data_IF_714365270796
#
_entry.id   IF_714365270796
#
_cell.length_a   1.000
_cell.length_b   1.000
_cell.length_c   1.000
_cell.angle_alpha   90.00
_cell.angle_beta   90.00
_cell.angle_gamma   90.00
#
_symmetry.space_group_name_H-M   'P 1'
#
loop_
_entity.id
_entity.type
_entity.pdbx_description
1 polymer ?
#
# COMPACT_ATOMS: atom_id res chain seq x y z
N UNK A 1 80.41 -49.18 -36.45
CA UNK A 1 78.94 -49.72 -36.82
C UNK A 1 78.31 -48.84 -36.54
N UNK A 2 77.59 -48.55 -38.23
CA UNK A 2 76.59 -47.36 -38.14
C UNK A 2 74.88 -47.80 -37.88
N UNK A 3 74.40 -47.42 -36.84
CA UNK A 3 73.22 -47.45 -36.49
C UNK A 3 72.48 -46.88 -37.52
N UNK A 4 71.54 -47.59 -38.52
CA UNK A 4 70.48 -47.13 -39.33
C UNK A 4 69.40 -46.64 -38.26
N UNK A 5 68.49 -45.62 -38.30
CA UNK A 5 67.51 -45.57 -37.96
C UNK A 5 66.06 -45.26 -38.92
N UNK A 6 65.50 -46.89 -38.70
CA UNK A 6 64.25 -47.09 -39.82
C UNK A 6 63.14 -46.11 -39.54
N UNK A 7 62.75 -45.02 -39.65
CA UNK A 7 62.10 -44.56 -39.52
C UNK A 7 60.44 -45.47 -39.45
N UNK A 8 60.27 -46.02 -39.17
CA UNK A 8 58.55 -46.66 -38.99
C UNK A 8 57.20 -45.42 -39.72
N UNK A 9 57.35 -45.69 -40.59
CA UNK A 9 56.24 -44.75 -40.94
C UNK A 9 54.88 -44.74 -41.13
N UNK A 10 54.25 -44.57 -39.84
CA UNK A 10 52.68 -44.54 -40.13
C UNK A 10 51.78 -44.83 -41.45
N UNK A 11 51.47 -45.65 -42.25
CA UNK A 11 50.74 -46.16 -43.10
C UNK A 11 49.29 -45.64 -42.69
N UNK A 12 48.59 -44.72 -42.81
CA UNK A 12 47.21 -44.57 -42.43
C UNK A 12 46.61 -44.43 -44.11
N UNK A 13 45.47 -45.35 -44.24
CA UNK A 13 44.98 -45.36 -45.66
C UNK A 13 43.96 -44.31 -45.41
N UNK A 14 43.75 -43.85 -46.70
CA UNK A 14 42.97 -42.53 -46.93
C UNK A 14 41.47 -42.45 -46.81
N UNK A 15 40.85 -43.61 -46.36
CA UNK A 15 39.82 -44.08 -46.50
C UNK A 15 39.72 -43.67 -44.97
N UNK A 16 40.28 -44.63 -43.90
CA UNK A 16 39.88 -44.32 -42.45
C UNK A 16 40.20 -42.75 -41.67
N UNK A 17 40.57 -42.12 -42.53
CA UNK A 17 40.46 -40.14 -42.73
C UNK A 17 38.89 -39.95 -43.07
N UNK A 18 38.36 -40.41 -43.92
CA UNK A 18 37.08 -40.10 -44.35
C UNK A 18 36.11 -39.96 -43.81
N UNK A 19 35.23 -38.81 -43.43
CA UNK A 19 34.32 -38.64 -42.62
C UNK A 19 33.11 -39.83 -43.19
N UNK A 20 32.94 -40.61 -41.78
CA UNK A 20 31.81 -41.62 -41.56
C UNK A 20 30.23 -41.64 -42.54
N UNK A 21 29.94 -40.49 -42.97
CA UNK A 21 29.15 -40.38 -43.64
C UNK A 21 29.51 -40.57 -45.51
N UNK A 22 30.60 -40.58 -45.50
CA UNK A 22 30.43 -40.92 -46.90
C UNK A 22 30.92 -39.31 -47.91
N UNK A 23 30.91 -38.22 -47.20
CA UNK A 23 30.49 -37.12 -48.08
C UNK A 23 32.02 -36.56 -48.39
N UNK A 24 33.04 -37.29 -48.80
CA UNK A 24 34.32 -36.57 -49.06
C UNK A 24 35.16 -35.58 -48.82
N UNK A 25 34.70 -35.33 -47.11
CA UNK A 25 35.20 -34.61 -45.95
C UNK A 25 36.24 -35.56 -45.22
N UNK A 26 37.08 -34.81 -44.77
CA UNK A 26 37.59 -35.83 -43.65
C UNK A 26 37.22 -35.69 -42.21
N UNK A 27 37.02 -37.13 -41.69
CA UNK A 27 35.96 -36.77 -40.20
C UNK A 27 37.78 -36.90 -39.13
N UNK A 28 36.94 -36.63 -38.08
CA UNK A 28 38.40 -36.69 -36.85
C UNK A 28 37.43 -37.39 -35.67
N UNK A 29 38.41 -38.02 -34.76
CA UNK A 29 37.95 -38.92 -33.36
C UNK A 29 37.01 -37.92 -32.11
N UNK A 30 37.38 -36.81 -31.99
CA UNK A 30 36.53 -35.88 -31.89
C UNK A 30 35.24 -35.50 -32.11
N UNK A 31 34.93 -35.51 -33.29
CA UNK A 31 33.38 -35.66 -33.52
C UNK A 31 33.17 -37.29 -34.06
N UNK A 32 33.37 -38.22 -33.74
CA UNK A 32 33.32 -39.92 -33.49
C UNK A 32 33.72 -40.21 -35.05
N UNK A 33 34.37 -39.57 -35.94
CA UNK A 33 34.49 -39.74 -37.10
C UNK A 33 33.71 -39.18 -38.18
N UNK A 34 33.28 -37.90 -37.85
CA UNK A 34 32.24 -37.17 -38.64
C UNK A 34 33.26 -35.92 -39.20
N UNK A 35 33.02 -34.97 -40.69
CA UNK A 35 33.03 -33.98 -40.37
C UNK A 35 32.86 -32.71 -39.79
N UNK A 36 33.00 -31.96 -39.75
CA UNK A 36 32.47 -30.67 -39.08
C UNK A 36 31.01 -30.20 -39.52
N UNK A 37 30.79 -30.37 -40.76
CA UNK A 37 29.23 -30.30 -41.19
C UNK A 37 28.04 -31.67 -40.71
N UNK A 38 28.83 -32.87 -41.30
CA UNK A 38 27.73 -34.07 -40.71
C UNK A 38 28.05 -34.36 -39.09
N UNK A 39 28.57 -33.41 -38.19
CA UNK A 39 28.51 -33.53 -37.11
C UNK A 39 27.39 -32.79 -36.73
N UNK A 40 27.31 -31.93 -37.02
CA UNK A 40 26.00 -30.58 -37.05
C UNK A 40 24.60 -31.27 -37.03
N UNK A 41 25.18 -31.84 -38.19
CA UNK A 41 23.62 -32.42 -38.73
C UNK A 41 22.87 -33.41 -37.66
N UNK A 42 23.97 -34.33 -37.70
CA UNK A 42 23.75 -35.22 -36.53
C UNK A 42 23.33 -34.81 -35.29
N UNK A 43 24.31 -34.14 -34.73
CA UNK A 43 23.98 -33.07 -33.25
C UNK A 43 22.69 -32.90 -33.14
N UNK A 44 22.59 -31.85 -34.44
CA UNK A 44 21.06 -31.40 -34.12
C UNK A 44 20.06 -32.26 -34.32
N UNK A 45 19.65 -33.35 -35.05
CA UNK A 45 18.92 -34.46 -34.76
C UNK A 45 19.16 -34.85 -33.68
N UNK A 46 20.37 -35.22 -32.90
CA UNK A 46 19.74 -36.51 -31.60
C UNK A 46 19.53 -35.06 -30.44
N UNK A 47 19.81 -33.95 -30.92
CA UNK A 47 19.06 -32.84 -29.75
C UNK A 47 17.52 -32.61 -30.23
N UNK A 48 17.45 -32.66 -30.85
CA UNK A 48 16.13 -31.99 -31.85
C UNK A 48 14.98 -33.63 -31.47
N UNK A 49 15.56 -35.08 -30.96
CA UNK A 49 14.66 -36.08 -30.59
C UNK A 49 14.66 -35.71 -28.54
N UNK A 50 16.08 -35.52 -28.35
CA UNK A 50 16.00 -34.98 -26.77
C UNK A 50 14.99 -34.57 -26.49
N UNK A 51 14.87 -33.31 -26.93
CA UNK A 51 13.49 -32.11 -26.62
C UNK A 51 12.56 -32.78 -27.20
N UNK A 52 11.89 -33.69 -28.08
CA UNK A 52 10.92 -34.65 -28.14
C UNK A 52 10.42 -35.36 -27.08
N UNK A 53 11.13 -36.04 -26.82
CA UNK A 53 11.79 -37.09 -25.65
C UNK A 53 11.27 -36.63 -24.10
N UNK A 54 12.24 -35.23 -23.74
CA UNK A 54 11.75 -34.41 -22.65
C UNK A 54 10.03 -33.90 -23.06
N UNK A 55 9.62 -33.53 -23.92
CA UNK A 55 7.98 -33.08 -23.90
C UNK A 55 7.49 -34.06 -23.52
N UNK A 56 7.56 -34.94 -24.34
CA UNK A 56 6.58 -36.28 -24.30
C UNK A 56 6.25 -36.86 -22.73
N UNK A 57 8.22 -36.60 -22.23
CA UNK A 57 7.75 -37.37 -20.64
C UNK A 57 6.88 -36.42 -19.83
N UNK A 58 7.34 -35.17 -19.74
CA UNK A 58 6.56 -33.83 -19.45
C UNK A 58 4.97 -34.10 -19.60
N UNK A 59 4.45 -34.18 -21.15
CA UNK A 59 3.27 -34.44 -20.98
C UNK A 59 2.75 -35.71 -20.22
N UNK A 60 3.34 -36.44 -19.96
CA UNK A 60 2.75 -37.62 -19.05
C UNK A 60 2.57 -37.66 -17.87
N UNK A 61 3.51 -36.83 -16.99
CA UNK A 61 3.76 -36.53 -15.35
C UNK A 61 2.52 -35.38 -15.34
N UNK A 62 2.50 -34.56 -16.23
CA UNK A 62 1.20 -33.74 -16.49
C UNK A 62 -0.03 -34.60 -16.07
N UNK A 63 -0.36 -35.47 -16.65
CA UNK A 63 -1.10 -36.25 -16.80
C UNK A 63 -1.42 -37.05 -15.69
N UNK A 64 -0.01 -37.27 -14.74
CA UNK A 64 -0.45 -38.37 -13.77
C UNK A 64 -0.62 -37.42 -12.59
N UNK A 65 -0.31 -35.86 -12.40
CA UNK A 65 -0.56 -35.07 -11.74
C UNK A 65 -1.86 -34.08 -12.09
N UNK A 66 -2.44 -34.24 -12.55
CA UNK A 66 -4.06 -34.00 -12.79
C UNK A 66 -4.61 -35.21 -12.69
N UNK A 67 -4.55 -36.49 -12.76
CA UNK A 67 -5.38 -37.83 -12.50
C UNK A 67 -5.15 -37.82 -10.48
N UNK A 68 -4.17 -37.75 -9.95
CA UNK A 68 -4.01 -37.92 -8.01
C UNK A 68 -4.43 -36.32 -7.90
N UNK A 69 -4.49 -35.20 -8.94
CA UNK A 69 -5.20 -33.85 -8.18
C UNK A 69 -6.90 -33.75 -8.38
N UNK A 70 -7.30 -34.94 -9.57
CA UNK A 70 -9.01 -35.33 -9.53
C UNK A 70 -9.34 -36.43 -8.26
N UNK A 71 -7.89 -37.12 -7.90
CA UNK A 71 -8.40 -37.67 -6.42
C UNK A 71 -8.81 -37.36 -5.32
N UNK A 72 -8.19 -35.84 -4.88
CA UNK A 72 -7.65 -35.26 -3.62
C UNK A 72 -8.87 -33.80 -3.90
N UNK A 73 -9.95 -34.33 -3.64
CA UNK A 73 -10.67 -33.31 -3.23
C UNK A 73 -10.63 -32.71 -1.98
N UNK A 74 -10.26 -31.95 -1.24
CA UNK A 74 -10.27 -31.53 0.28
C UNK A 74 -8.33 -30.66 0.58
N UNK A 75 -8.60 -29.43 -0.11
CA UNK A 75 -7.60 -28.36 0.52
C UNK A 75 -6.79 -27.35 -0.93
N UNK A 76 -7.19 -26.05 -0.80
CA UNK A 76 -6.17 -25.32 -1.30
C UNK A 76 -4.92 -25.12 -1.00
N UNK A 77 -3.71 -25.15 -1.65
CA UNK A 77 -2.60 -25.28 -1.79
C UNK A 77 -2.49 -24.19 -2.64
N UNK A 78 -2.36 -22.59 -2.69
CA UNK A 78 -2.36 -21.84 -3.98
C UNK A 78 -0.80 -21.87 -4.43
N UNK A 79 -0.63 -22.89 -5.38
CA UNK A 79 0.74 -22.20 -5.76
C UNK A 79 0.74 -21.39 -7.15
N UNK A 80 1.52 -19.91 -7.29
CA UNK A 80 1.48 -18.78 -8.11
C UNK A 80 1.85 -18.97 -9.71
N UNK A 81 1.58 -20.33 -9.95
CA UNK A 81 2.34 -20.61 -11.53
C UNK A 81 1.63 -20.46 -12.81
N UNK A 82 0.23 -20.16 -12.76
CA UNK A 82 -0.67 -19.97 -13.73
C UNK A 82 -0.99 -18.64 -14.13
N UNK A 83 0.32 -17.44 -13.53
CA UNK A 83 -0.11 -16.06 -14.35
C UNK A 83 1.38 -16.06 -14.69
N UNK A 84 2.69 -16.87 -15.05
CA UNK A 84 3.64 -16.93 -15.63
C UNK A 84 3.64 -17.63 -17.08
N UNK A 85 2.73 -17.99 -17.44
CA UNK A 85 2.90 -18.79 -18.24
C UNK A 85 2.68 -18.48 -19.56
N UNK A 86 1.63 -16.72 -20.03
CA UNK A 86 0.69 -16.38 -21.03
C UNK A 86 1.81 -14.90 -21.41
N UNK A 87 2.82 -14.47 -20.60
CA UNK A 87 3.72 -13.47 -20.84
C UNK A 87 5.30 -14.18 -21.83
N UNK A 88 5.45 -15.00 -21.23
CA UNK A 88 7.15 -15.77 -21.57
C UNK A 88 7.09 -15.87 -23.82
N UNK A 89 5.89 -15.79 -23.86
CA UNK A 89 5.60 -16.62 -25.67
C UNK A 89 6.09 -14.79 -26.51
N UNK A 90 5.82 -13.66 -26.08
CA UNK A 90 5.59 -12.86 -26.87
C UNK A 90 7.51 -12.09 -26.75
N UNK A 91 7.76 -11.91 -25.88
CA UNK A 91 9.26 -11.67 -25.90
C UNK A 91 10.69 -12.44 -26.69
N UNK A 92 10.39 -13.72 -26.78
CA UNK A 92 11.20 -14.42 -27.61
C UNK A 92 12.06 -14.48 -28.83
N UNK A 93 10.44 -13.47 -29.71
CA UNK A 93 10.92 -13.33 -31.12
C UNK A 93 11.68 -12.01 -31.56
N UNK A 94 12.49 -11.20 -30.79
CA UNK A 94 13.22 -9.83 -31.15
C UNK A 94 15.01 -10.03 -30.48
N UNK A 95 15.12 -10.91 -30.31
CA UNK A 95 16.66 -10.63 -29.78
C UNK A 95 17.45 -12.01 -30.37
N UNK A 96 17.52 -12.08 -31.55
CA UNK A 96 18.83 -12.64 -32.51
C UNK A 96 19.70 -12.12 -33.41
N UNK A 97 19.15 -10.77 -33.49
CA UNK A 97 20.33 -9.85 -34.08
C UNK A 97 21.65 -9.11 -33.83
N UNK A 98 22.02 -9.45 -32.71
CA UNK A 98 22.89 -8.25 -31.49
C UNK A 98 23.62 -9.28 -30.63
N UNK A 99 23.73 -10.63 -30.95
CA UNK A 99 24.78 -11.63 -30.35
C UNK A 99 25.80 -12.21 -31.50
N UNK A 100 26.20 -11.69 -32.35
CA UNK A 100 27.24 -11.67 -33.19
C UNK A 100 28.83 -10.90 -32.68
N UNK A 101 28.89 -9.91 -32.15
CA UNK A 101 29.86 -9.10 -31.92
C UNK A 101 30.82 -9.17 -31.07
N UNK A 102 30.67 -9.73 -29.59
CA UNK A 102 31.36 -10.13 -28.46
C UNK A 102 31.34 -11.83 -28.35
N UNK A 103 32.43 -12.31 -28.96
CA UNK A 103 33.57 -13.66 -28.57
C UNK A 103 33.86 -13.31 -26.79
N UNK A 104 33.49 -14.22 -26.30
CA UNK A 104 33.86 -13.63 -24.47
C UNK A 104 35.83 -14.31 -24.24
N UNK A 105 36.46 -13.31 -23.76
CA UNK A 105 37.78 -13.74 -23.02
C UNK A 105 37.43 -13.14 -21.73
N UNK A 106 37.92 -13.51 -20.80
CA UNK A 106 38.43 -13.20 -19.44
C UNK A 106 37.10 -12.97 -18.35
N UNK A 107 36.80 -13.54 -17.58
CA UNK A 107 36.17 -13.40 -16.41
C UNK A 107 36.12 -11.51 -15.30
N UNK A 108 36.96 -11.04 -16.32
CA UNK A 108 36.71 -9.30 -16.05
C UNK A 108 35.34 -8.98 -16.87
N UNK A 109 35.54 -9.52 -17.92
CA UNK A 109 34.07 -9.09 -19.22
C UNK A 109 32.32 -8.81 -18.92
N UNK A 110 32.29 -9.93 -17.49
CA UNK A 110 30.69 -10.06 -17.33
C UNK A 110 30.50 -9.15 -16.32
N UNK A 111 31.27 -8.40 -15.35
CA UNK A 111 31.12 -7.03 -14.77
C UNK A 111 30.74 -6.06 -15.24
N UNK A 112 32.11 -5.88 -16.10
CA UNK A 112 31.82 -4.87 -17.54
C UNK A 112 30.49 -4.69 -18.15
N UNK A 113 29.92 -5.98 -18.46
CA UNK A 113 28.88 -6.09 -19.42
C UNK A 113 27.71 -5.59 -18.71
N UNK A 114 27.66 -6.17 -17.25
CA UNK A 114 26.67 -6.03 -16.09
C UNK A 114 26.43 -4.62 -16.01
N UNK A 115 27.79 -3.31 -15.55
CA UNK A 115 27.54 -1.68 -15.60
C UNK A 115 27.14 -0.96 -16.71
N UNK A 116 27.59 -1.64 -17.91
CA UNK A 116 26.89 -1.26 -19.37
C UNK A 116 25.46 -1.30 -19.40
N UNK A 117 25.18 -2.32 -19.63
CA UNK A 117 23.76 -2.83 -19.18
C UNK A 117 22.67 -1.88 -18.67
N UNK A 118 23.10 -1.73 -17.11
CA UNK A 118 22.78 -0.81 -16.32
C UNK A 118 22.50 0.75 -16.62
N UNK A 119 23.60 1.42 -17.51
CA UNK A 119 23.80 2.90 -17.88
C UNK A 119 22.50 2.67 -19.19
N UNK A 120 22.74 1.43 -19.75
CA UNK A 120 22.14 1.17 -20.92
C UNK A 120 19.88 1.49 -20.37
N UNK A 121 19.65 0.97 -19.47
CA UNK A 121 18.68 0.53 -18.70
C UNK A 121 18.31 2.18 -18.63
N UNK A 122 19.31 2.59 -17.55
CA UNK A 122 19.22 3.99 -16.78
C UNK A 122 18.32 4.99 -17.84
N UNK A 123 19.72 5.51 -19.05
CA UNK A 123 19.76 5.92 -20.24
C UNK A 123 18.21 6.29 -20.90
N UNK A 124 18.06 4.87 -21.61
CA UNK A 124 16.62 4.30 -21.65
C UNK A 124 15.60 4.42 -21.43
N UNK A 125 15.51 4.26 -19.67
CA UNK A 125 14.34 4.34 -18.84
C UNK A 125 13.94 6.27 -18.63
N UNK A 126 15.04 6.52 -18.39
CA UNK A 126 14.69 8.29 -17.97
C UNK A 126 14.05 8.72 -18.92
N UNK A 127 14.66 8.60 -20.50
CA UNK A 127 13.71 8.95 -21.26
C UNK A 127 12.32 8.52 -21.64
N UNK A 128 12.26 7.05 -22.18
CA UNK A 128 11.28 6.20 -22.02
C UNK A 128 9.85 6.90 -20.86
N UNK A 129 10.48 6.66 -19.53
CA UNK A 129 9.20 6.45 -18.06
C UNK A 129 8.01 7.20 -18.88
N UNK A 130 8.10 8.66 -19.74
CA UNK A 130 6.89 9.30 -19.60
C UNK A 130 5.34 8.40 -20.70
N UNK A 131 6.31 7.65 -21.13
CA UNK A 131 5.12 7.05 -22.44
C UNK A 131 5.24 5.65 -21.75
N UNK A 132 5.99 4.95 -20.98
CA UNK A 132 5.93 3.68 -20.81
C UNK A 132 5.41 3.38 -19.30
N UNK A 133 5.27 4.16 -18.70
CA UNK A 133 5.31 4.29 -16.95
C UNK A 133 3.53 4.78 -16.98
N UNK A 134 2.53 3.56 -16.40
CA UNK A 134 1.19 3.72 -16.58
C UNK A 134 0.42 4.17 -17.79
N UNK A 135 0.76 3.80 -19.04
CA UNK A 135 0.27 3.83 -20.55
C UNK A 135 -1.34 3.77 -20.13
N UNK A 136 -2.33 4.62 -20.68
CA UNK A 136 -3.84 4.66 -20.85
C UNK A 136 -4.04 3.49 -21.54
N UNK A 137 -3.84 2.76 -22.41
CA UNK A 137 -3.82 1.73 -22.65
C UNK A 137 -3.81 0.55 -22.05
N UNK A 138 -3.74 0.29 -20.65
CA UNK A 138 -3.44 -0.43 -20.14
C UNK A 138 -4.45 -0.60 -18.91
N UNK A 139 -4.46 -1.42 -18.37
CA UNK A 139 -5.29 -1.72 -16.93
C UNK A 139 -4.47 -0.95 -15.38
N UNK A 140 -3.19 -0.61 -16.18
CA UNK A 140 -2.44 0.16 -14.53
C UNK A 140 -3.02 1.00 -13.59
N UNK A 141 -3.86 1.89 -14.11
CA UNK A 141 -4.40 2.78 -13.55
C UNK A 141 -5.92 2.16 -12.86
N UNK A 142 -6.45 1.10 -13.21
CA UNK A 142 -7.43 1.05 -12.67
C UNK A 142 -7.20 -0.34 -11.65
N UNK A 143 -6.02 -0.86 -11.70
CA UNK A 143 -5.77 -1.85 -10.77
C UNK A 143 -4.70 -0.57 -9.68
N UNK A 144 -4.22 0.04 -9.90
CA UNK A 144 -3.53 1.32 -8.74
C UNK A 144 -4.71 1.80 -7.92
N UNK A 145 -5.87 2.06 -8.64
CA UNK A 145 -7.01 2.41 -7.85
C UNK A 145 -7.71 1.55 -6.47
N UNK A 146 -7.85 0.10 -7.32
CA UNK A 146 -8.31 -0.25 -6.80
C UNK A 146 -7.26 -1.17 -5.49
N UNK A 147 -6.45 -1.25 -5.34
CA UNK A 147 -5.16 -1.99 -4.86
C UNK A 147 -5.12 -0.45 -3.62
N UNK A 148 -4.92 0.73 -3.90
CA UNK A 148 -5.09 2.22 -2.97
C UNK A 148 -6.27 1.87 -2.00
N UNK A 149 -7.54 1.40 -2.93
CA UNK A 149 -8.51 1.28 -1.95
C UNK A 149 -9.00 0.47 -1.13
N UNK A 150 -8.19 -0.81 -1.38
CA UNK A 150 -8.43 -1.93 -0.49
C UNK A 150 -7.42 -1.78 0.58
N UNK A 151 -5.98 -1.38 0.19
CA UNK A 151 -5.13 -1.01 1.52
C UNK A 151 -6.25 -0.04 2.58
N UNK A 152 -6.52 1.37 1.87
CA UNK A 152 -7.67 2.06 2.68
C UNK A 152 -8.14 1.23 3.31
N UNK A 153 -9.33 0.63 2.86
CA UNK A 153 -10.22 -0.20 3.73
C UNK A 153 -9.39 -1.07 4.67
N UNK A 154 -8.44 -1.60 4.93
CA UNK A 154 -7.43 -2.91 6.08
C UNK A 154 -6.73 -1.99 6.56
N UNK A 155 -6.60 -0.48 6.93
CA UNK A 155 -5.96 0.72 7.95
C UNK A 155 -6.35 0.01 9.17
N UNK A 156 -7.02 -0.61 8.75
CA UNK A 156 -7.50 -1.29 11.09
C UNK A 156 -7.08 -2.76 11.56
N UNK A 157 -5.91 -3.06 10.60
CA UNK A 157 -5.10 -4.32 10.70
C UNK A 157 -4.05 -3.99 11.57
N UNK A 158 -3.96 -4.77 12.64
CA UNK A 158 -3.23 -4.88 13.34
C UNK A 158 -1.39 -5.54 13.51
N UNK A 159 -0.63 -5.37 13.99
CA UNK A 159 0.68 -5.98 13.90
C UNK A 159 0.23 -7.35 14.21
N UNK A 160 -0.53 -7.74 15.35
CA UNK A 160 -0.93 -8.89 16.36
C UNK A 160 -1.69 -10.14 15.66
N UNK A 161 -2.64 -9.31 14.79
CA UNK A 161 -3.41 -10.20 13.72
C UNK A 161 -2.27 -10.63 12.47
N UNK A 162 -1.16 -9.66 12.01
CA UNK A 162 -0.44 -10.65 10.75
C UNK A 162 1.16 -11.49 11.48
N UNK A 163 0.79 -11.58 13.13
CA UNK A 163 1.96 -12.06 13.64
C UNK A 163 3.44 -11.51 13.68
N UNK A 164 3.55 -10.30 13.53
CA UNK A 164 4.44 -9.77 12.47
C UNK A 164 5.78 -9.52 13.77
N UNK A 165 6.52 -9.87 13.73
CA UNK A 165 7.54 -9.71 15.14
C UNK A 165 8.24 -8.36 14.98
N UNK A 166 7.12 -7.25 15.32
CA UNK A 166 8.04 -5.97 15.43
C UNK A 166 7.65 -5.41 16.57
N UNK A 167 8.06 -4.91 17.50
CA UNK A 167 7.82 -4.29 18.62
C UNK A 167 7.87 -2.70 18.22
N UNK A 168 6.67 -2.18 17.66
CA UNK A 168 6.63 -0.11 17.76
C UNK A 168 7.28 0.61 18.98
N UNK A 169 6.76 -0.34 20.05
CA UNK A 169 7.05 0.66 21.46
C UNK A 169 8.60 0.73 21.41
N UNK A 170 9.43 0.01 21.07
CA UNK A 170 10.98 0.59 21.08
C UNK A 170 11.51 1.90 20.39
N UNK A 171 11.99 3.12 20.53
CA UNK A 171 11.60 3.79 19.23
C UNK A 171 13.04 3.80 18.68
N UNK A 172 13.92 3.08 18.65
CA UNK A 172 14.88 2.64 17.32
C UNK A 172 13.88 1.67 16.54
N UNK A 173 13.27 0.90 16.66
CA UNK A 173 12.61 0.12 15.83
C UNK A 173 11.36 0.57 14.96
N UNK A 174 10.51 1.66 16.04
CA UNK A 174 9.72 3.04 15.21
C UNK A 174 10.62 3.69 13.73
N UNK A 175 12.05 4.03 14.10
CA UNK A 175 12.49 4.74 13.31
C UNK A 175 12.58 4.18 12.56
N UNK A 176 13.18 2.59 12.63
CA UNK A 176 13.43 1.93 11.15
C UNK A 176 12.22 1.63 10.09
N UNK A 177 10.60 1.31 11.17
CA UNK A 177 9.61 1.27 10.28
C UNK A 177 9.36 2.45 9.44
N UNK A 178 9.54 3.51 10.07
CA UNK A 178 9.16 4.61 9.39
C UNK A 178 10.19 4.90 7.85
N UNK A 179 11.46 4.35 8.64
CA UNK A 179 12.43 4.74 7.29
C UNK A 179 11.85 3.77 6.33
N UNK A 180 11.58 2.18 6.50
CA UNK A 180 10.59 1.48 5.48
C UNK A 180 9.48 2.08 4.64
N UNK A 181 8.75 2.92 5.20
CA UNK A 181 7.64 3.22 5.01
C UNK A 181 8.05 3.85 3.97
N UNK A 182 9.38 5.06 4.28
CA UNK A 182 9.79 6.26 3.19
C UNK A 182 10.14 5.80 1.85
N UNK A 183 10.85 4.66 1.97
CA UNK A 183 11.51 3.82 1.02
C UNK A 183 10.08 3.48 0.01
N UNK A 184 9.40 2.79 0.44
CA UNK A 184 8.52 2.08 -0.26
C UNK A 184 7.63 3.36 -0.96
N UNK A 185 7.33 4.32 -0.56
CA UNK A 185 6.56 5.34 -0.89
C UNK A 185 7.55 6.26 -2.08
N UNK A 186 9.10 6.07 -1.92
CA UNK A 186 10.08 6.38 -2.37
C UNK A 186 9.90 5.99 -3.83
N UNK A 187 9.67 4.36 -4.06
CA UNK A 187 10.10 3.80 -5.10
C UNK A 187 9.03 4.80 -6.21
N UNK A 188 7.94 5.00 -6.42
CA UNK A 188 7.57 5.81 -6.92
C UNK A 188 8.31 7.18 -7.50
N UNK A 189 8.97 7.80 -6.86
CA UNK A 189 9.72 9.08 -7.47
C UNK A 189 10.65 8.70 -8.01
N UNK A 190 11.74 7.11 -8.24
CA UNK A 190 12.61 7.04 -9.03
C UNK A 190 11.94 6.55 -10.50
N UNK A 191 12.56 6.94 -11.54
CA UNK A 191 12.68 6.59 -12.94
C UNK A 191 12.82 5.37 -13.37
N UNK A 192 14.27 4.95 -12.84
CA UNK A 192 14.82 4.06 -13.53
C UNK A 192 14.39 2.59 -12.54
N UNK A 193 14.35 1.36 -12.98
CA UNK A 193 13.77 0.22 -12.59
C UNK A 193 14.83 -0.11 -11.70
N UNK A 194 16.41 -0.07 -11.80
CA UNK A 194 17.07 -0.38 -10.88
C UNK A 194 17.03 0.40 -9.50
N UNK A 195 16.69 1.84 -10.10
CA UNK A 195 16.84 2.69 -8.63
C UNK A 195 15.59 2.29 -8.19
N UNK A 196 14.00 1.69 -8.39
CA UNK A 196 12.76 1.11 -8.01
C UNK A 196 13.21 0.31 -7.13
N UNK A 197 13.88 -0.89 -7.90
CA UNK A 197 14.17 -2.22 -6.93
C UNK A 197 15.26 -1.68 -5.90
N UNK A 198 16.50 -0.93 -6.05
CA UNK A 198 16.80 -0.25 -4.43
C UNK A 198 16.35 0.49 -3.61
N UNK A 199 15.07 1.06 -3.93
CA UNK A 199 14.30 1.25 -2.41
C UNK A 199 13.53 0.28 -2.11
N UNK A 200 13.06 -0.55 -2.72
CA UNK A 200 12.53 -1.91 -2.20
C UNK A 200 13.38 -2.70 -1.57
N UNK A 201 15.02 -3.11 -1.47
CA UNK A 201 15.73 -3.58 -1.39
C UNK A 201 16.34 -2.64 -0.16
N UNK A 202 16.20 -1.30 0.01
CA UNK A 202 16.67 -0.63 1.23
C UNK A 202 15.37 -0.67 2.11
N UNK A 203 14.27 -0.55 1.97
CA UNK A 203 13.05 -1.32 2.63
C UNK A 203 13.29 -2.20 3.50
N UNK A 204 13.42 -3.23 2.47
CA UNK A 204 13.36 -4.86 2.65
C UNK A 204 14.42 -4.65 3.85
N UNK A 205 15.56 -4.34 3.62
CA UNK A 205 17.27 -3.86 4.87
C UNK A 205 16.47 -3.36 6.26
N UNK A 206 15.57 -2.48 6.33
CA UNK A 206 14.96 -1.76 7.27
C UNK A 206 14.12 -2.47 8.21
N UNK A 207 13.18 -3.19 7.56
CA UNK A 207 12.88 -4.19 7.76
C UNK A 207 13.54 -5.54 8.37
N UNK A 208 14.13 -6.35 8.50
CA UNK A 208 15.36 -6.95 8.54
C UNK A 208 15.56 -6.55 9.84
N UNK A 209 16.60 -5.43 10.08
CA UNK A 209 17.32 -4.86 11.30
C UNK A 209 15.84 -4.44 12.47
N UNK A 210 14.61 -4.34 11.70
CA UNK A 210 13.43 -4.49 12.79
C UNK A 210 13.44 -5.04 13.48
N UNK A 211 12.99 -6.10 12.44
CA UNK A 211 13.27 -7.81 12.85
C UNK A 211 14.25 -7.88 13.79
N UNK A 212 15.32 -8.20 13.96
CA UNK A 212 16.60 -7.71 14.56
C UNK A 212 16.72 -7.55 15.70
N UNK A 213 16.29 -5.98 16.16
CA UNK A 213 16.40 -5.47 17.40
C UNK A 213 15.32 -6.04 18.51
N UNK A 214 14.28 -6.37 17.32
CA UNK A 214 13.24 -6.87 18.25
C UNK A 214 13.04 -7.87 18.70
N UNK A 215 13.49 -9.47 18.30
CA UNK A 215 13.63 -10.48 18.76
C UNK A 215 15.36 -11.17 18.92
N UNK A 216 16.31 -10.26 18.73
CA UNK A 216 17.76 -10.13 19.19
C UNK A 216 18.44 -11.33 18.38
N UNK A 217 17.52 -11.75 17.39
CA UNK A 217 17.67 -12.86 16.45
C UNK A 217 17.77 -12.54 14.99
N UNK A 218 18.32 -13.48 14.31
CA UNK A 218 18.21 -12.92 12.49
C UNK A 218 17.32 -13.27 12.44
N UNK A 219 16.05 -12.48 11.51
CA UNK A 219 14.60 -12.60 10.90
C UNK A 219 14.66 -13.95 10.15
N UNK A 220 13.87 -14.40 10.18
CA UNK A 220 13.55 -15.33 9.07
C UNK A 220 12.34 -15.35 7.82
N UNK A 221 12.64 -16.39 6.84
CA UNK A 221 11.91 -15.70 6.03
C UNK A 221 10.13 -15.78 6.53
N UNK A 222 10.05 -16.62 7.32
CA UNK A 222 8.53 -16.50 8.13
C UNK A 222 8.02 -15.34 8.79
N UNK A 223 9.32 -14.65 9.15
CA UNK A 223 9.55 -13.40 10.13
C UNK A 223 9.16 -11.90 8.97
N UNK A 224 9.64 -12.24 7.94
CA UNK A 224 10.02 -11.18 7.00
C UNK A 224 8.70 -10.95 6.01
N UNK A 225 7.96 -11.70 5.58
CA UNK A 225 6.49 -11.43 4.66
C UNK A 225 5.63 -10.61 5.46
N UNK A 226 5.21 -11.64 6.79
CA UNK A 226 4.38 -10.64 7.29
C UNK A 226 4.70 -9.42 7.88
N UNK A 227 5.72 -9.06 7.84
CA UNK A 227 6.29 -7.62 8.27
C UNK A 227 6.13 -6.83 6.77
N UNK A 228 6.58 -7.44 6.25
CA UNK A 228 6.63 -6.34 4.74
C UNK A 228 4.73 -5.78 4.05
N UNK A 229 4.13 -6.62 4.24
CA UNK A 229 2.82 -6.79 4.31
C UNK A 229 1.98 -5.66 5.20
N UNK A 230 2.66 -5.74 6.53
CA UNK A 230 2.27 -4.63 7.59
C UNK A 230 2.93 -3.09 6.94
N UNK A 231 4.40 -3.56 6.16
CA UNK A 231 4.78 -1.69 5.80
C UNK A 231 3.79 -1.12 4.59
N UNK A 232 3.32 -2.41 3.59
CA UNK A 232 2.78 -1.75 2.80
C UNK A 232 1.18 -1.35 3.20
N UNK A 233 0.65 -1.78 3.72
CA UNK A 233 -0.70 -1.70 4.32
C UNK A 233 -0.24 0.01 4.84
N UNK A 234 0.49 0.19 6.15
CA UNK A 234 0.73 1.48 6.53
C UNK A 234 1.21 2.36 6.06
N UNK A 235 2.36 2.11 4.41
CA UNK A 235 2.64 3.26 3.91
C UNK A 235 1.17 3.58 2.83
N UNK A 236 0.37 2.84 1.84
CA UNK A 236 -0.32 2.87 1.20
C UNK A 236 0.60 3.46 0.24
N UNK A 237 1.41 2.73 -0.55
CA UNK A 237 2.63 3.25 -1.28
C UNK A 237 1.44 3.93 -3.01
N UNK A 238 1.87 5.00 -3.61
CA UNK A 238 1.12 5.47 -4.61
C UNK A 238 1.81 4.68 -5.91
N UNK A 239 0.35 4.72 -6.66
CA UNK A 239 0.75 3.79 -8.14
C UNK A 239 1.56 2.36 -7.94
N UNK A 240 1.27 1.94 -6.76
CA UNK A 240 1.95 0.36 -6.11
C UNK A 240 1.75 -0.62 -7.37
N UNK A 241 0.92 -0.99 -7.92
CA UNK A 241 0.80 -1.75 -9.56
C UNK A 241 1.56 -1.35 -10.68
N UNK A 242 1.11 -0.05 -11.02
CA UNK A 242 2.12 0.34 -12.20
C UNK A 242 3.42 -0.01 -11.87
N UNK A 243 4.07 0.43 -10.72
CA UNK A 243 5.34 0.10 -10.39
C UNK A 243 5.53 -1.07 -10.25
N UNK A 244 5.32 -2.37 -9.90
CA UNK A 244 5.18 -3.57 -10.44
C UNK A 244 5.03 -3.53 -11.21
N UNK A 245 4.47 -3.04 -12.26
CA UNK A 245 4.17 -4.00 -13.70
C UNK A 245 5.57 -3.38 -14.66
N UNK A 246 5.65 -2.12 -14.31
CA UNK A 246 6.67 -1.14 -15.01
C UNK A 246 8.14 -2.13 -14.81
N UNK A 247 8.33 -2.43 -13.72
CA UNK A 247 9.48 -3.13 -13.07
C UNK A 247 9.44 -4.43 -13.85
N UNK A 248 8.63 -5.12 -13.86
CA UNK A 248 8.51 -6.40 -14.27
C UNK A 248 8.68 -6.10 -15.87
N UNK A 249 8.23 -5.13 -16.46
CA UNK A 249 8.44 -5.20 -18.23
C UNK A 249 9.54 -5.00 -19.02
N UNK A 250 10.01 -3.95 -17.57
CA UNK A 250 11.26 -3.00 -18.60
C UNK A 250 12.83 -3.26 -17.56
N UNK A 251 12.72 -3.85 -16.47
CA UNK A 251 13.77 -4.38 -15.66
C UNK A 251 14.87 -5.12 -16.57
N UNK A 252 16.25 -5.11 -16.39
CA UNK A 252 17.02 -6.35 -16.82
C UNK A 252 16.77 -7.65 -16.37
N UNK A 253 15.87 -9.02 -16.82
CA UNK A 253 15.93 -9.93 -16.36
C UNK A 253 16.62 -10.59 -15.36
N UNK A 254 18.01 -10.72 -15.69
CA UNK A 254 19.02 -11.52 -14.93
C UNK A 254 18.90 -10.85 -13.80
N UNK A 255 18.60 -9.55 -13.48
CA UNK A 255 19.11 -8.99 -12.08
C UNK A 255 17.45 -9.53 -11.07
N UNK A 256 16.31 -9.70 -11.90
CA UNK A 256 15.04 -10.28 -11.24
C UNK A 256 15.27 -11.42 -11.10
N UNK A 257 16.12 -12.64 -11.81
CA UNK A 257 16.00 -13.88 -11.84
C UNK A 257 16.98 -14.68 -10.68
N UNK A 258 17.99 -13.24 -10.68
CA UNK A 258 19.31 -13.76 -9.63
C UNK A 258 19.74 -12.81 -8.88
N UNK A 259 19.65 -12.57 -7.59
CA UNK A 259 20.39 -11.80 -6.36
C UNK A 259 19.23 -11.33 -5.51
N UNK A 260 19.85 -10.48 -4.58
CA UNK A 260 18.71 -10.03 -3.27
C UNK A 260 17.29 -9.26 -3.68
N UNK A 261 17.74 -8.11 -4.67
CA UNK A 261 16.80 -7.62 -5.79
C UNK A 261 15.55 -8.50 -6.02
N UNK A 262 15.92 -9.43 -6.58
CA UNK A 262 14.81 -10.56 -7.42
C UNK A 262 14.02 -10.93 -6.19
N UNK A 263 14.62 -11.29 -4.74
CA UNK A 263 13.80 -11.91 -4.00
C UNK A 263 12.89 -10.68 -3.27
N UNK A 264 13.60 -10.09 -2.82
CA UNK A 264 12.94 -8.63 -2.37
C UNK A 264 11.53 -8.49 -3.37
N UNK A 265 11.86 -8.56 -4.80
CA UNK A 265 10.58 -7.41 -5.57
C UNK A 265 9.74 -8.78 -5.40
N UNK A 266 9.92 -9.91 -5.62
CA UNK A 266 9.30 -11.56 -5.38
C UNK A 266 8.28 -11.33 -4.64
N UNK A 267 8.73 -11.24 -2.80
CA UNK A 267 8.02 -10.70 -1.58
C UNK A 267 6.87 -9.60 -1.59
N UNK A 268 7.61 -8.85 -2.38
CA UNK A 268 6.74 -7.82 -2.80
C UNK A 268 5.48 -7.98 -3.62
N UNK A 269 5.35 -8.62 -4.51
CA UNK A 269 4.47 -9.34 -5.29
C UNK A 269 3.56 -9.69 -4.61
N UNK A 270 4.22 -10.60 -3.81
CA UNK A 270 3.22 -11.79 -2.97
C UNK A 270 2.43 -11.28 -1.75
N UNK A 271 3.33 -10.05 -0.96
CA UNK A 271 2.65 -9.06 0.24
C UNK A 271 1.39 -8.57 -1.05
N UNK A 272 1.87 -7.98 -1.99
CA UNK A 272 0.40 -7.36 -2.79
C UNK A 272 -1.13 -8.32 -3.20
N UNK A 273 -0.32 -9.43 -3.67
CA UNK A 273 -1.45 -9.97 -4.26
C UNK A 273 -2.08 -10.62 -2.77
N UNK A 274 -1.48 -10.57 -1.56
CA UNK A 274 -1.80 -11.58 0.08
C UNK A 274 -3.12 -10.73 0.05
N UNK A 275 -2.58 -8.73 0.39
CA UNK A 275 -3.60 -7.98 0.34
C UNK A 275 -4.80 -7.60 -0.42
N UNK A 276 -4.70 -8.40 -1.44
CA UNK A 276 -5.69 -8.27 -2.66
C UNK A 276 -6.57 -9.41 -2.32
N UNK A 277 -6.41 -10.55 -1.88
CA UNK A 277 -7.51 -11.36 -1.58
C UNK A 277 -7.51 -11.56 0.03
N UNK A 278 -6.69 -10.90 1.19
CA UNK A 278 -6.97 -10.74 2.01
C UNK A 278 -8.24 -11.37 2.53
N UNK A 279 -8.64 -12.16 3.48
CA UNK A 279 -9.87 -12.74 4.14
C UNK A 279 -9.93 -12.98 5.81
N UNK A 280 -10.89 -13.30 6.49
CA UNK A 280 -11.05 -13.22 7.29
C UNK A 280 -9.85 -14.53 8.12
N UNK A 281 -9.92 -15.58 7.31
CA UNK A 281 -9.22 -16.60 7.55
C UNK A 281 -7.55 -16.36 7.77
N UNK A 282 -6.69 -16.10 6.75
CA UNK A 282 -5.89 -14.75 6.62
C UNK A 282 -5.15 -14.50 7.83
N UNK A 283 -6.44 -13.22 8.37
CA UNK A 283 -6.08 -12.73 9.71
C UNK A 283 -6.45 -13.77 11.18
N UNK A 284 -6.82 -15.15 11.40
CA UNK A 284 -6.93 -15.55 12.50
C UNK A 284 -8.51 -15.23 12.77
N UNK A 285 -9.26 -14.61 12.45
CA UNK A 285 -10.45 -14.10 12.44
C UNK A 285 -12.15 -14.22 12.26
N UNK A 286 -12.69 -14.54 13.32
CA UNK A 286 -14.34 -14.97 12.74
C UNK A 286 -14.55 -13.75 11.11
N UNK A 287 -15.14 -14.49 10.55
CA UNK A 287 -16.33 -13.69 9.23
C UNK A 287 -17.02 -12.44 9.37
N UNK A 288 -17.71 -12.95 10.64
CA UNK A 288 -18.41 -11.24 11.90
C UNK A 288 -17.69 -10.50 11.98
N UNK A 289 -16.33 -10.77 12.65
CA UNK A 289 -15.56 -9.38 12.99
C UNK A 289 -15.07 -9.16 11.88
N UNK A 290 -14.63 -9.72 10.96
CA UNK A 290 -13.77 -8.91 10.13
C UNK A 290 -14.33 -7.87 9.34
N UNK A 291 -16.36 -8.33 9.12
CA UNK A 291 -17.03 -7.47 8.56
C UNK A 291 -17.43 -6.40 9.11
N UNK A 292 -17.60 -6.46 10.70
CA UNK A 292 -17.92 -5.97 11.72
C UNK A 292 -16.66 -4.49 11.37
N UNK A 293 -15.01 -4.66 10.94
CA UNK A 293 -14.29 -3.78 10.80
C UNK A 293 -13.82 -3.44 9.73
N UNK A 294 -14.41 -4.07 8.93
CA UNK A 294 -14.77 -3.55 7.43
C UNK A 294 -15.59 -2.49 7.21
N UNK A 295 -16.79 -2.69 7.66
CA UNK A 295 -18.11 -1.55 7.81
C UNK A 295 -17.49 -0.61 9.39
N UNK A 296 -16.78 -0.54 9.62
CA UNK A 296 -16.13 0.43 10.82
C UNK A 296 -16.82 0.43 11.99
N UNK A 297 -18.02 -0.55 12.27
CA UNK A 297 -18.71 -0.59 13.79
C UNK A 297 -17.76 -0.65 14.45
N UNK A 298 -16.67 -1.55 14.45
CA UNK A 298 -15.54 -1.98 15.31
C UNK A 298 -14.52 -1.24 14.96
N UNK A 299 -13.40 -0.76 16.22
CA UNK A 299 -11.67 -0.90 15.65
C UNK A 299 -10.78 -2.17 16.33
N UNK A 300 -10.10 -2.74 16.02
CA UNK A 300 -9.97 -3.33 16.62
C UNK A 300 -8.78 -2.56 17.47
N UNK A 301 -9.06 -2.00 18.45
CA UNK A 301 -8.13 -1.33 19.67
C UNK A 301 -7.35 -2.54 20.88
N UNK A 302 -6.37 -2.37 21.00
CA UNK A 302 -5.75 -2.86 22.42
C UNK A 302 -6.51 -2.83 23.08
N UNK A 303 -6.68 -4.13 23.89
CA UNK A 303 -7.36 -4.04 25.37
C UNK A 303 -5.89 -3.18 26.31
N UNK A 304 -6.10 -2.44 26.32
CA UNK A 304 -5.33 -1.48 27.94
C UNK A 304 -3.98 -0.93 27.26
N UNK A 305 -3.84 0.76 28.03
CA UNK A 305 -3.01 1.71 27.98
C UNK A 305 -2.66 2.29 26.66
N UNK A 306 -2.16 3.36 26.91
CA UNK A 306 -2.18 4.02 26.10
C UNK A 306 -2.91 4.68 24.31
N UNK A 307 -4.60 5.30 24.57
CA UNK A 307 -5.18 6.12 23.37
C UNK A 307 -4.31 7.42 23.17
N UNK A 308 -3.39 7.52 22.39
CA UNK A 308 -2.70 8.77 22.26
C UNK A 308 -3.72 9.78 22.86
N UNK A 309 -3.10 10.93 23.67
CA UNK A 309 -4.11 11.65 24.30
C UNK A 309 -4.87 12.58 23.26
N UNK A 310 -4.48 12.61 21.81
CA UNK A 310 -4.74 13.17 21.35
C UNK A 310 -6.41 12.85 20.50
N UNK A 311 -5.80 11.53 19.92
CA UNK A 311 -7.26 10.44 19.64
C UNK A 311 -8.74 11.29 20.83
N UNK A 312 -8.32 10.63 22.11
CA UNK A 312 -9.32 9.97 23.05
C UNK A 312 -9.72 11.81 23.58
N UNK A 313 -9.04 12.99 23.35
CA UNK A 313 -9.51 14.23 23.44
C UNK A 313 -10.53 14.37 22.08
N UNK A 314 -10.12 13.95 21.05
CA UNK A 314 -11.37 14.29 19.67
C UNK A 314 -12.52 13.85 20.14
N UNK A 315 -12.43 12.67 20.49
CA UNK A 315 -13.63 11.97 20.92
C UNK A 315 -14.27 12.39 21.79
N UNK A 316 -13.66 12.96 23.02
CA UNK A 316 -14.29 14.17 23.92
C UNK A 316 -15.15 15.20 23.56
N UNK A 317 -14.51 15.86 22.56
CA UNK A 317 -14.52 17.02 22.20
C UNK A 317 -15.92 16.60 21.29
N UNK A 318 -15.68 15.71 20.72
CA UNK A 318 -16.64 15.69 19.37
C UNK A 318 -18.40 14.99 20.21
N UNK A 319 -17.87 14.85 21.26
CA UNK A 319 -19.07 14.59 22.28
C UNK A 319 -19.52 16.01 23.16
N UNK A 320 -18.90 16.72 22.89
CA UNK A 320 -19.16 17.91 23.83
C UNK A 320 -20.10 19.08 22.64
N UNK A 321 -18.83 18.72 21.61
CA UNK A 321 -19.70 19.48 20.18
C UNK A 321 -21.25 19.43 20.35
N UNK A 322 -21.48 18.24 19.94
CA UNK A 322 -22.61 17.61 19.45
C UNK A 322 -23.56 17.71 21.37
N UNK A 323 -22.88 17.58 22.08
CA UNK A 323 -24.21 18.55 23.91
C UNK A 323 -23.79 19.62 23.75
N UNK A 324 -23.04 20.78 23.14
CA UNK A 324 -23.34 21.77 23.29
C UNK A 324 -24.12 22.22 21.77
N UNK A 325 -24.09 21.70 20.90
CA UNK A 325 -24.84 22.04 19.82
C UNK A 325 -26.47 21.76 19.97
N UNK A 326 -26.56 20.48 20.83
CA UNK A 326 -28.63 20.62 21.35
C UNK A 326 -28.83 21.53 22.54
N UNK A 327 -27.66 22.07 23.46
CA UNK A 327 -28.05 22.95 24.05
C UNK A 327 -28.24 24.46 23.35
N UNK A 328 -27.66 24.90 22.63
CA UNK A 328 -28.00 26.02 21.68
C UNK A 328 -28.98 25.84 20.87
N UNK A 329 -29.35 24.81 20.30
CA UNK A 329 -30.51 24.47 19.65
C UNK A 329 -32.09 24.37 20.89
N UNK A 330 -32.03 23.77 22.06
CA UNK A 330 -32.76 24.31 22.98
C UNK A 330 -33.05 25.97 23.45
N UNK A 331 -31.76 26.47 23.71
CA UNK A 331 -31.55 27.93 24.08
C UNK A 331 -32.17 28.30 22.90
N UNK A 332 -32.39 28.53 21.81
CA UNK A 332 -32.57 29.16 20.62
C UNK A 332 -34.07 28.85 20.55
N UNK A 333 -34.42 27.97 20.49
CA UNK A 333 -36.23 27.23 20.43
C UNK A 333 -36.71 28.02 22.03
N UNK A 334 -36.42 27.97 22.81
CA UNK A 334 -36.89 28.87 24.51
C UNK A 334 -36.49 29.96 23.97
N UNK A 335 -36.12 30.67 23.60
CA UNK A 335 -35.59 32.30 23.41
C UNK A 335 -36.87 32.74 22.20
N UNK A 336 -37.19 31.70 20.96
CA UNK A 336 -37.89 32.13 20.21
C UNK A 336 -39.24 32.05 20.64
N UNK A 337 -39.79 31.31 21.95
CA UNK A 337 -41.01 31.04 22.58
C UNK A 337 -41.19 32.24 23.25
N UNK A 338 -40.06 32.47 24.14
CA UNK A 338 -40.16 33.73 25.11
C UNK A 338 -40.14 35.16 24.30
N UNK A 339 -39.80 34.87 23.18
CA UNK A 339 -40.46 36.29 22.27
C UNK A 339 -41.65 36.15 21.72
N UNK A 340 -41.68 35.59 21.52
CA UNK A 340 -43.36 35.12 20.76
C UNK A 340 -44.16 35.60 22.12
N UNK A 341 -44.05 34.61 23.70
CA UNK A 341 -44.99 35.33 24.45
C UNK A 341 -44.82 37.01 24.96
N UNK A 342 -43.77 36.98 24.94
CA UNK A 342 -43.54 38.89 25.43
C UNK A 342 -44.37 39.72 24.29
N UNK A 343 -44.65 39.15 22.98
CA UNK A 343 -45.59 40.24 22.06
C UNK A 343 -46.78 39.77 22.22
N UNK A 344 -47.59 38.38 22.83
CA UNK A 344 -48.43 38.08 22.88
C UNK A 344 -49.16 38.49 24.03
N UNK A 345 -48.06 38.80 25.30
CA UNK A 345 -48.62 39.12 26.54
C UNK A 345 -48.70 40.89 26.55
N UNK A 346 -47.99 41.41 25.26
CA UNK A 346 -47.55 42.84 25.36
C UNK A 346 -48.99 43.25 24.71
N UNK A 347 -49.17 42.44 23.76
CA UNK A 347 -50.63 42.71 22.89
C UNK A 347 -52.19 42.59 23.67
N UNK A 348 -52.08 41.27 24.59
CA UNK A 348 -52.75 41.42 25.20
C UNK A 348 -53.65 42.10 26.34
N UNK A 349 -52.23 42.95 26.88
CA UNK A 349 -52.37 43.91 27.85
C UNK A 349 -52.91 45.04 27.44
N UNK A 350 -52.41 45.68 26.16
CA UNK A 350 -52.79 46.69 25.50
C UNK A 350 -54.55 46.70 25.31
N UNK A 351 -54.94 45.29 24.61
CA UNK A 351 -56.25 44.87 24.10
C UNK A 351 -57.12 45.16 25.49
N UNK A 352 -56.80 44.59 26.72
CA UNK A 352 -57.35 44.56 28.03
C UNK A 352 -57.30 45.88 28.45
N UNK A 353 -56.43 46.86 28.22
CA UNK A 353 -56.74 48.07 28.35
C UNK A 353 -57.17 48.82 27.72
N UNK A 354 -57.10 48.92 26.35
CA UNK A 354 -57.91 49.53 25.59
C UNK A 354 -59.75 49.30 25.65
N UNK A 355 -59.99 47.98 26.06
CA UNK A 355 -61.23 47.82 26.09
C UNK A 355 -61.55 47.82 27.47
N UNK A 356 -61.15 48.34 28.62
CA UNK A 356 -61.49 49.05 29.99
C UNK A 356 -61.65 50.14 29.33
N UNK A 357 -60.49 51.13 29.02
CA UNK A 357 -61.23 52.55 28.85
C UNK A 357 -62.19 52.38 27.76
N UNK A 358 -62.59 51.89 26.64
CA UNK A 358 -63.99 52.10 25.72
C UNK A 358 -65.23 51.93 26.84
N UNK A 359 -64.75 50.22 27.68
CA UNK A 359 -65.99 50.06 28.88
C UNK A 359 -66.46 51.06 29.57
N UNK A 360 -65.33 52.36 30.08
CA UNK A 360 -65.61 53.26 30.82
C UNK A 360 -64.79 54.55 30.44
N UNK A 361 -65.34 55.12 29.63
CA UNK A 361 -64.99 56.93 29.27
C UNK A 361 -64.68 57.44 30.18
N UNK A 362 -63.00 57.62 30.27
CA UNK A 362 -63.04 58.99 31.39
C UNK A 362 -63.38 60.33 30.72
N UNK A 363 -64.60 60.91 31.29
CA UNK A 363 -64.67 62.52 30.87
C UNK A 363 -64.30 62.91 31.65
N UNK A 364 -62.59 63.73 31.16
CA UNK A 364 -62.27 64.43 32.13
C UNK A 364 -62.46 65.61 31.29
N UNK A 365 -63.67 66.28 31.81
CA UNK A 365 -64.51 67.79 31.99
C UNK A 365 -62.68 68.66 31.94
N UNK A 366 -62.55 69.42 30.99
CA UNK A 366 -61.49 70.51 31.18
C UNK A 366 -61.68 71.59 32.73
N UNK A 367 -60.75 72.01 33.88
CA UNK A 367 -61.28 73.08 34.68
C UNK A 367 -62.07 74.19 33.82
N UNK A 368 -62.85 74.37 33.85
CA UNK A 368 -63.23 75.67 33.88
C UNK A 368 -63.35 76.40 35.12
N UNK A 369 -62.40 77.48 35.42
CA UNK A 369 -62.18 78.36 36.62
C UNK A 369 -61.56 77.59 38.22
N UNK A 370 -60.41 78.93 38.52
CA UNK A 370 -59.71 79.03 39.59
C UNK A 370 -60.66 79.42 40.52
N UNK A 371 -60.45 78.28 41.99
CA UNK A 371 -61.35 78.76 43.08
C UNK A 371 -59.77 78.50 44.02
N UNK A 372 -59.91 79.75 44.80
CA UNK A 372 -59.01 80.69 45.13
C UNK A 372 -57.73 79.35 46.45
N UNK A 373 -56.75 80.03 46.59
CA UNK A 373 -55.90 79.24 47.50
C UNK A 373 -56.76 79.64 49.15
N UNK A 374 -57.17 78.65 49.73
CA UNK A 374 -57.57 78.45 51.00
C UNK A 374 -57.03 77.98 51.79
N UNK A 375 -55.61 78.36 51.81
CA UNK A 375 -54.61 77.81 52.90
C UNK A 375 -53.46 78.13 52.95
N UNK A 376 -53.22 79.63 52.95
CA UNK A 376 -52.00 80.75 53.15
C UNK A 376 -52.10 81.47 54.61
N UNK A 377 -53.26 81.31 55.73
CA UNK A 377 -53.08 81.59 56.85
C UNK A 377 -53.26 80.27 57.92
N UNK A 378 -52.19 79.61 58.00
CA UNK A 378 -52.14 79.10 59.29
C UNK A 378 -50.59 79.11 60.22
N UNK A 379 -50.44 80.30 60.48
CA UNK A 379 -48.99 80.01 61.32
C UNK A 379 -49.21 79.53 62.75
N UNK A 380 -47.94 78.56 62.80
CA UNK A 380 -48.01 77.64 64.19
C UNK A 380 -48.42 76.31 63.73
N UNK A 381 -47.52 75.31 63.37
CA UNK A 381 -47.10 74.35 64.19
C UNK A 381 -45.42 73.65 64.22
N UNK A 382 -44.88 74.42 65.10
CA UNK A 382 -43.68 74.01 66.08
C UNK A 382 -43.84 72.58 66.53
N UNK A 383 -43.75 71.59 65.67
CA UNK A 383 -44.14 70.25 66.72
C UNK A 383 -43.79 69.33 65.83
N UNK A 384 -42.76 68.80 64.78
CA UNK A 384 -42.96 67.54 63.74
C UNK A 384 -41.53 67.17 64.52
N UNK A 385 -41.15 65.71 64.55
CA UNK A 385 -39.67 64.85 65.16
C UNK A 385 -39.25 65.35 63.75
N UNK A 386 -37.78 64.87 63.50
CA UNK A 386 -36.91 64.92 62.43
C UNK A 386 -37.20 63.36 61.96
N UNK A 387 -37.00 62.99 60.58
CA UNK A 387 -37.23 61.54 60.57
C UNK A 387 -35.94 60.75 60.84
N UNK A 388 -35.70 59.59 61.23
CA UNK A 388 -34.83 58.29 61.99
C UNK A 388 -33.84 57.97 60.48
N UNK A 389 -32.57 58.27 60.76
CA UNK A 389 -31.45 58.07 59.41
C UNK A 389 -30.82 56.84 60.21
N UNK A 390 -31.10 55.37 59.70
CA UNK A 390 -30.49 54.83 60.07
C UNK A 390 -28.93 54.51 59.89
N UNK A 391 -27.73 54.07 61.11
CA UNK A 391 -26.76 54.32 61.18
C UNK A 391 -26.33 52.43 60.85
N UNK A 392 -25.91 52.90 59.67
CA UNK A 392 -24.71 51.21 59.45
C UNK A 392 -23.76 51.09 60.77
N UNK A 393 -23.79 49.70 61.32
CA UNK A 393 -23.18 49.30 62.57
C UNK A 393 -22.17 48.52 61.45
N UNK A 394 -20.70 48.70 61.25
CA UNK A 394 -19.83 48.01 61.13
C UNK A 394 -18.93 47.23 62.48
N UNK A 395 -19.01 45.54 62.42
CA UNK A 395 -18.25 44.64 63.06
C UNK A 395 -18.77 43.41 62.34
#
# INVERSE_FOLDING_TARGET
>A
MSLKSERRGIHVDQSELLCKKGCGYYGNPAWQGFCSKCWREEYSKARQQQIQGDREFAERLQREEEAAYASSQGAPSLTFSKFEEKKTNETKRKVQTVKKFFSPSSRGSSERIENVMDQIEKYIMTRLYKHVFCPETTDDEKKDLAIQKRIRALHWVTPEMLCVPVNEDIPEVNDLVVKAITDVIEVDSKRVPREKLGCVTQCSKHIFNAIKITKNEPASADDFLPTLIYIVLKANPPRLQSNIQYITRFCNPSRLMTGEDGYYFTNLCCAVAFIEKLDAQSLNLTEEDFDRYMSGQSSPKKQDSDTSPGFSQMYKNLSLISQLNEKQEQIMSGTKKLEKDLIDWSEGVSKDVQDIIEKYPLDIKPRSQPVAAIDSDNVENDKLPPPIEPQVFAS
#
